data_IF_953034271414
#
_entry.id   IF_953034271414
#
_cell.length_a   1.000
_cell.length_b   1.000
_cell.length_c   1.000
_cell.angle_alpha   90.00
_cell.angle_beta   90.00
_cell.angle_gamma   90.00
#
_symmetry.space_group_name_H-M   'P 1'
#
loop_
_entity.id
_entity.type
_entity.pdbx_description
1 polymer ?
#
# COMPACT_ATOMS: atom_id res chain seq x y z
N UNK A 1 37.19 33.21 -49.41
CA UNK A 1 36.61 32.30 -48.46
C UNK A 1 35.72 33.65 -47.80
N UNK A 2 34.30 33.22 -47.65
CA UNK A 2 33.43 34.03 -46.66
C UNK A 2 33.25 33.27 -45.71
N UNK A 3 33.48 33.86 -44.90
CA UNK A 3 33.77 33.23 -43.29
C UNK A 3 32.16 34.22 -42.33
N UNK A 4 31.16 32.97 -42.53
CA UNK A 4 29.64 32.65 -42.18
C UNK A 4 30.09 33.06 -40.39
N UNK A 5 29.70 34.23 -40.00
CA UNK A 5 29.68 34.63 -38.96
C UNK A 5 28.33 34.07 -38.43
N UNK A 6 28.44 32.96 -37.41
CA UNK A 6 27.00 32.53 -36.91
C UNK A 6 26.84 33.70 -35.68
N UNK A 7 26.08 33.90 -35.83
CA UNK A 7 25.02 34.91 -34.39
C UNK A 7 24.64 34.00 -33.40
N UNK A 8 25.56 33.80 -32.41
CA UNK A 8 25.37 33.01 -31.07
C UNK A 8 24.46 34.02 -30.36
N UNK A 9 22.98 34.17 -30.55
CA UNK A 9 22.15 34.84 -29.44
C UNK A 9 21.90 34.29 -28.37
N UNK A 10 22.47 34.59 -27.21
CA UNK A 10 22.25 34.25 -25.94
C UNK A 10 20.74 34.53 -25.34
N UNK A 11 20.76 34.08 -24.45
CA UNK A 11 19.27 34.27 -23.31
C UNK A 11 19.87 35.52 -22.51
N UNK A 12 19.13 36.42 -22.53
CA UNK A 12 19.21 37.20 -21.69
C UNK A 12 18.62 37.03 -20.23
N UNK A 13 19.47 37.96 -19.38
CA UNK A 13 19.20 37.33 -17.42
C UNK A 13 17.71 37.87 -17.33
N UNK A 14 17.22 38.83 -18.13
CA UNK A 14 15.68 38.82 -17.86
C UNK A 14 14.62 37.94 -17.69
N UNK A 15 15.09 37.12 -19.52
CA UNK A 15 14.29 36.49 -19.83
C UNK A 15 14.29 35.10 -19.22
N UNK A 16 15.47 34.53 -18.48
CA UNK A 16 15.82 33.94 -17.17
C UNK A 16 14.85 34.13 -16.03
N UNK A 17 14.98 35.27 -15.87
CA UNK A 17 14.41 35.43 -14.23
C UNK A 17 12.79 35.48 -14.89
N UNK A 18 12.19 36.22 -15.48
CA UNK A 18 10.68 35.83 -16.01
C UNK A 18 10.17 34.36 -16.09
N UNK A 19 11.21 33.47 -16.89
CA UNK A 19 10.90 31.81 -16.81
C UNK A 19 11.14 31.31 -15.66
N UNK A 20 11.64 31.42 -14.85
CA UNK A 20 11.87 31.16 -13.08
C UNK A 20 10.20 31.16 -12.48
N UNK A 21 10.35 32.74 -12.55
CA UNK A 21 9.18 33.05 -12.07
C UNK A 21 7.64 32.49 -12.08
N UNK A 22 8.13 32.03 -13.53
CA UNK A 22 6.43 31.69 -14.03
C UNK A 22 6.43 30.39 -14.02
N UNK A 23 7.27 29.29 -14.12
CA UNK A 23 7.32 27.92 -13.38
C UNK A 23 7.59 28.05 -12.04
N UNK A 24 7.75 28.79 -10.99
CA UNK A 24 7.82 28.50 -9.60
C UNK A 24 5.95 29.26 -9.51
N UNK A 25 5.15 30.00 -9.98
CA UNK A 25 4.38 29.97 -9.95
C UNK A 25 3.14 28.87 -10.53
N UNK A 26 3.82 28.53 -11.23
CA UNK A 26 2.63 27.39 -12.36
C UNK A 26 3.35 26.02 -11.12
N UNK A 27 4.98 25.48 -10.12
CA UNK A 27 4.79 24.63 -9.79
C UNK A 27 4.21 24.68 -8.34
N UNK A 28 3.95 25.72 -7.78
CA UNK A 28 3.13 26.04 -6.39
C UNK A 28 1.79 25.73 -6.53
N UNK A 29 1.02 25.90 -7.94
CA UNK A 29 -0.15 24.84 -7.76
C UNK A 29 -0.43 23.63 -8.75
N UNK A 30 0.52 23.29 -8.99
CA UNK A 30 0.02 21.90 -9.52
C UNK A 30 0.81 20.90 -8.57
N UNK A 31 2.00 21.01 -7.57
CA UNK A 31 2.70 20.30 -6.44
C UNK A 31 1.81 19.98 -5.63
N UNK A 32 0.70 20.84 -5.23
CA UNK A 32 -0.61 19.92 -4.74
C UNK A 32 -1.44 19.36 -4.95
N UNK A 33 -1.98 19.41 -6.41
CA UNK A 33 -2.94 18.78 -6.86
C UNK A 33 -1.97 17.39 -7.28
N UNK A 34 -1.01 17.39 -7.47
CA UNK A 34 -0.91 16.02 -7.89
C UNK A 34 -0.38 15.03 -6.68
N UNK A 35 0.20 15.77 -5.71
CA UNK A 35 0.05 15.12 -4.15
C UNK A 35 -0.97 14.21 -3.93
N UNK A 36 -2.04 15.17 -4.20
CA UNK A 36 -3.63 14.56 -3.82
C UNK A 36 -4.10 13.50 -4.86
N UNK A 37 -3.38 13.64 -5.92
CA UNK A 37 -3.90 12.54 -6.88
C UNK A 37 -2.88 11.36 -6.74
N UNK A 38 -1.76 11.23 -6.10
CA UNK A 38 -0.95 10.21 -5.27
C UNK A 38 -1.37 9.57 -4.56
N UNK A 39 -1.98 9.86 -3.82
CA UNK A 39 -2.60 9.59 -2.33
C UNK A 39 -4.09 8.82 -3.01
N UNK A 40 -4.64 9.08 -3.44
CA UNK A 40 -5.96 8.70 -4.26
C UNK A 40 -5.35 7.74 -4.87
N UNK A 41 -4.43 7.64 -5.86
CA UNK A 41 -4.17 6.05 -6.28
C UNK A 41 -3.31 5.08 -5.30
N UNK A 42 -2.94 5.70 -4.73
CA UNK A 42 -2.25 5.33 -3.44
C UNK A 42 -3.65 3.96 -2.56
N UNK A 43 -4.73 4.94 -2.55
CA UNK A 43 -5.51 4.39 -1.32
C UNK A 43 -6.52 3.30 -2.70
N UNK A 44 -6.77 3.71 -3.89
CA UNK A 44 -7.12 2.86 -4.69
C UNK A 44 -6.52 1.33 -5.17
N UNK A 45 -5.38 1.84 -5.09
CA UNK A 45 -4.37 0.46 -4.50
C UNK A 45 -4.60 -0.56 -3.64
N UNK A 46 -4.33 0.02 -2.39
CA UNK A 46 -4.53 -0.81 -0.88
C UNK A 46 -6.64 -1.42 -1.23
N UNK A 47 -7.46 -0.48 -1.69
CA UNK A 47 -8.43 -1.10 -1.63
C UNK A 47 -8.54 -2.30 -2.34
N UNK A 48 -7.64 -2.31 -3.77
CA UNK A 48 -7.80 -3.46 -4.46
C UNK A 48 -7.31 -4.32 -4.14
N UNK A 49 -6.32 -4.15 -3.03
CA UNK A 49 -5.44 -5.38 -2.31
C UNK A 49 -6.29 -6.11 -0.87
N UNK A 50 -6.99 -5.14 -0.76
CA UNK A 50 -8.11 -5.66 0.40
C UNK A 50 -8.57 -6.30 0.05
N UNK A 51 -9.79 -5.72 -0.81
CA UNK A 51 -10.84 -6.61 -2.10
C UNK A 51 -10.46 -8.06 -2.09
N UNK A 52 -9.23 -8.15 -3.12
CA UNK A 52 -8.75 -9.03 -2.99
C UNK A 52 -8.18 -10.51 -1.87
N UNK A 53 -7.62 -10.01 -0.80
CA UNK A 53 -7.52 -10.62 0.59
C UNK A 53 -8.78 -11.09 0.84
N UNK A 54 -10.04 -10.24 1.03
CA UNK A 54 -11.60 -10.64 1.26
C UNK A 54 -12.11 -11.81 0.48
N UNK A 55 -12.01 -11.72 -0.91
CA UNK A 55 -12.38 -12.77 -2.09
C UNK A 55 -11.79 -13.92 -1.56
N UNK A 56 -10.23 -13.80 -1.26
CA UNK A 56 -9.64 -15.12 -1.17
C UNK A 56 -9.91 -15.86 0.05
N UNK A 57 -10.07 -15.11 1.63
CA UNK A 57 -10.49 -15.66 2.56
C UNK A 57 -12.18 -16.18 2.36
N UNK A 58 -13.10 -15.69 1.37
CA UNK A 58 -14.33 -16.82 1.27
C UNK A 58 -13.92 -17.62 0.62
N UNK A 59 -12.88 -17.70 -0.06
CA UNK A 59 -12.52 -19.05 -1.28
C UNK A 59 -12.14 -20.01 -0.09
N UNK A 60 -10.95 -19.85 0.89
CA UNK A 60 -10.63 -20.41 1.45
C UNK A 60 -11.24 -20.95 2.61
N UNK A 61 -12.01 -20.60 3.00
CA UNK A 61 -13.06 -20.47 3.80
C UNK A 61 -13.67 -21.48 3.45
N UNK A 62 -14.90 -21.50 2.13
CA UNK A 62 -14.96 -22.28 1.54
C UNK A 62 -14.72 -23.96 0.90
N UNK A 63 -13.76 -23.60 1.20
CA UNK A 63 -12.73 -24.83 0.73
C UNK A 63 -12.17 -25.54 2.40
N UNK A 64 -12.52 -24.64 3.09
CA UNK A 64 -12.12 -25.49 4.74
C UNK A 64 -14.04 -26.86 4.81
N UNK A 65 -14.59 -25.63 4.75
CA UNK A 65 -16.00 -26.00 4.57
C UNK A 65 -16.05 -27.42 4.01
N UNK A 66 -15.42 -27.83 2.56
CA UNK A 66 -15.75 -28.93 2.41
C UNK A 66 -14.96 -30.21 2.74
N UNK A 67 -13.46 -29.81 3.45
CA UNK A 67 -12.39 -30.57 3.77
C UNK A 67 -12.51 -30.89 4.99
N UNK A 68 -13.01 -29.97 5.87
CA UNK A 68 -13.15 -30.17 7.50
C UNK A 68 -14.48 -29.87 7.74
N UNK A 69 -15.69 -29.92 6.92
CA UNK A 69 -16.46 -29.73 7.63
C UNK A 69 -17.12 -28.35 8.46
N UNK A 70 -16.00 -27.21 8.26
CA UNK A 70 -16.06 -26.32 9.38
C UNK A 70 -15.45 -25.12 8.38
N UNK A 71 -16.66 -23.79 8.35
CA UNK A 71 -15.59 -22.46 7.39
C UNK A 71 -14.50 -22.20 8.73
N UNK A 72 -13.61 -21.87 8.20
CA UNK A 72 -12.38 -20.89 9.10
C UNK A 72 -11.22 -20.30 8.02
N UNK A 73 -10.65 -19.12 8.50
CA UNK A 73 -10.09 -18.34 7.92
C UNK A 73 -8.48 -18.61 8.52
N UNK A 74 -7.30 -18.40 7.70
CA UNK A 74 -5.94 -18.99 7.85
C UNK A 74 -5.75 -18.32 8.86
N UNK A 75 -4.39 -18.33 9.78
CA UNK A 75 -4.07 -17.35 10.70
C UNK A 75 -2.84 -16.25 10.02
N UNK A 76 -2.77 -16.31 8.91
CA UNK A 76 -2.50 -15.12 7.91
C UNK A 76 -3.11 -15.27 7.13
N UNK A 77 -3.82 -13.68 6.76
CA UNK A 77 -4.58 -13.52 5.80
C UNK A 77 -3.99 -13.41 4.35
N UNK A 78 -2.82 -13.27 4.19
CA UNK A 78 -2.18 -13.69 2.23
C UNK A 78 -1.93 -15.22 2.28
N UNK A 79 -2.06 -16.08 3.20
CA UNK A 79 -2.24 -17.34 2.53
C UNK A 79 -3.71 -17.61 2.40
N UNK A 80 -4.82 -16.73 2.18
CA UNK A 80 -5.65 -17.08 1.46
C UNK A 80 -5.62 -16.61 -0.19
N UNK A 81 -4.67 -15.77 -0.60
CA UNK A 81 -4.46 -15.03 -2.17
C UNK A 81 -3.86 -16.67 -2.61
N UNK A 82 -3.53 -16.81 -3.89
CA UNK A 82 -3.12 -17.49 -4.66
C UNK A 82 -1.70 -16.99 -4.83
N UNK A 83 -1.66 -15.44 -5.74
CA UNK A 83 -0.89 -14.55 -5.68
C UNK A 83 -0.53 -13.40 -4.08
N UNK A 84 0.08 -13.74 -3.70
CA UNK A 84 0.69 -12.58 -2.93
C UNK A 84 1.02 -10.93 -3.57
N UNK A 85 0.95 -9.41 -2.92
CA UNK A 85 1.31 -8.49 -3.39
C UNK A 85 2.73 -8.60 -3.91
N UNK A 86 3.48 -7.96 -4.80
CA UNK A 86 4.88 -8.22 -5.35
C UNK A 86 5.96 -7.68 -3.96
N UNK A 87 5.25 -7.24 -3.27
CA UNK A 87 6.41 -5.85 -2.23
C UNK A 87 5.98 -6.56 -0.98
N UNK A 88 4.66 -7.80 -0.90
CA UNK A 88 4.08 -8.21 0.49
C UNK A 88 5.89 -9.38 0.84
N UNK A 89 6.51 -8.69 2.07
CA UNK A 89 7.45 -9.63 2.86
C UNK A 89 6.76 -10.29 3.87
N UNK A 90 7.23 -11.24 3.88
CA UNK A 90 7.02 -12.29 5.30
C UNK A 90 8.10 -11.68 5.91
N UNK A 91 7.72 -11.06 7.19
CA UNK A 91 9.01 -10.96 8.49
C UNK A 91 9.79 -12.08 9.01
N UNK A 92 10.95 -12.80 7.82
CA UNK A 92 11.93 -13.42 7.47
C UNK A 92 12.72 -13.58 8.86
N UNK A 93 12.86 -12.92 9.31
CA UNK A 93 13.69 -12.25 10.79
C UNK A 93 12.94 -12.99 11.89
N UNK A 94 13.06 -14.27 12.37
CA UNK A 94 12.76 -15.32 13.24
C UNK A 94 10.87 -15.14 14.00
N UNK A 95 10.72 -16.47 13.62
CA UNK A 95 9.74 -16.81 14.38
C UNK A 95 9.40 -16.49 15.43
N UNK A 96 9.49 -15.73 16.31
CA UNK A 96 9.00 -15.57 17.69
C UNK A 96 8.92 -14.42 18.09
N UNK A 97 9.46 -13.11 17.33
CA UNK A 97 9.50 -11.78 17.79
C UNK A 97 9.74 -10.53 16.52
N UNK A 98 9.30 -10.76 15.67
CA UNK A 98 9.27 -9.55 14.90
C UNK A 98 8.35 -9.60 14.24
N UNK A 99 7.83 -8.78 14.62
CA UNK A 99 6.57 -7.90 14.69
C UNK A 99 6.24 -6.17 13.93
N UNK A 100 6.91 -6.27 12.91
CA UNK A 100 7.47 -4.97 12.63
C UNK A 100 6.34 -4.86 11.67
N UNK A 101 6.02 -4.03 11.42
CA UNK A 101 4.51 -3.12 10.93
C UNK A 101 5.83 -2.85 9.49
N UNK A 102 4.73 -2.40 7.92
CA UNK A 102 5.88 -2.20 7.10
C UNK A 102 6.32 -1.14 7.26
N UNK A 103 7.76 -0.94 7.02
CA UNK A 103 8.92 0.12 6.68
C UNK A 103 8.86 0.30 5.74
N UNK A 104 9.02 -0.05 4.73
CA UNK A 104 9.36 0.00 3.50
C UNK A 104 8.60 0.68 2.73
N UNK A 105 8.73 1.81 1.75
CA UNK A 105 7.59 2.21 0.71
C UNK A 105 6.86 1.61 -0.22
N UNK A 106 6.02 1.14 -0.30
CA UNK A 106 4.76 0.03 -0.79
C UNK A 106 4.75 -1.45 -0.10
N UNK A 107 5.89 -1.52 0.57
CA UNK A 107 5.64 -3.05 1.30
C UNK A 107 4.12 -3.45 1.95
N UNK A 108 4.03 -4.47 1.71
CA UNK A 108 2.98 -5.26 2.40
C UNK A 108 3.31 -6.06 3.39
N UNK A 109 2.61 -5.94 5.11
CA UNK A 109 3.18 -6.99 5.63
C UNK A 109 2.34 -7.39 6.64
N UNK A 110 1.91 -8.08 7.48
CA UNK A 110 0.85 -9.02 8.45
C UNK A 110 1.77 -9.00 9.99
N UNK A 111 1.74 -7.99 10.56
CA UNK A 111 2.21 -8.23 12.09
C UNK A 111 1.07 -9.27 12.80
N UNK A 112 1.77 -10.56 13.20
CA UNK A 112 1.31 -11.51 13.78
C UNK A 112 0.98 -10.89 15.63
N UNK A 113 1.17 -9.98 15.98
CA UNK A 113 1.16 -9.71 17.68
C UNK A 113 -0.23 -8.50 17.39
N UNK A 114 -0.15 -7.59 16.69
CA UNK A 114 -1.75 -6.72 16.84
C UNK A 114 -2.22 -7.41 15.58
N UNK A 115 -2.06 -8.46 15.13
CA UNK A 115 -2.98 -8.69 14.00
C UNK A 115 -3.58 -7.81 13.19
N UNK A 116 -2.72 -7.21 12.45
CA UNK A 116 -3.26 -6.52 11.41
C UNK A 116 -2.19 -6.34 10.20
N UNK A 117 -2.93 -6.16 9.09
CA UNK A 117 -2.74 -6.18 7.93
C UNK A 117 -1.73 -4.53 7.86
N UNK A 118 -0.67 -4.52 7.16
CA UNK A 118 0.24 -3.16 7.18
C UNK A 118 0.57 -3.21 6.25
N UNK A 119 0.39 -1.44 5.57
CA UNK A 119 1.04 -1.21 4.51
C UNK A 119 1.87 0.38 4.36
N UNK A 120 3.23 0.26 4.28
CA UNK A 120 3.86 1.90 4.10
C UNK A 120 3.38 2.39 2.80
N UNK A 121 3.05 3.57 2.70
CA UNK A 121 2.70 5.05 1.87
C UNK A 121 4.06 5.43 1.13
N UNK A 122 4.27 5.99 -0.06
CA UNK A 122 5.40 6.87 -0.75
C UNK A 122 5.53 8.09 0.51
N UNK A 123 4.68 8.56 1.37
CA UNK A 123 4.79 9.89 2.26
C UNK A 123 5.47 9.48 3.64
N UNK A 124 5.55 8.07 3.82
CA UNK A 124 5.94 7.45 5.03
C UNK A 124 5.07 7.30 5.86
N UNK A 125 3.59 7.39 5.59
CA UNK A 125 2.38 7.27 6.50
C UNK A 125 2.39 5.22 6.31
N UNK A 126 2.03 5.03 7.30
CA UNK A 126 1.85 3.23 7.52
C UNK A 126 -0.08 3.28 8.11
N UNK A 127 -0.55 2.35 6.84
CA UNK A 127 -1.49 2.37 7.50
C UNK A 127 -2.00 0.48 7.65
N UNK A 128 -3.06 0.35 8.82
CA UNK A 128 -3.05 -0.95 9.13
C UNK A 128 -5.19 -1.07 8.99
N UNK A 129 -5.09 -2.58 8.63
CA UNK A 129 -6.71 -2.80 8.91
C UNK A 129 -6.33 -4.01 9.92
N UNK A 130 -7.00 -4.34 11.14
CA UNK A 130 -7.16 -4.99 11.54
C UNK A 130 -7.97 -6.82 11.21
N UNK A 131 -7.35 -7.73 11.80
CA UNK A 131 -7.80 -9.19 10.96
C UNK A 131 -8.41 -10.20 12.20
N UNK A 132 -9.14 -10.97 12.74
CA UNK A 132 -9.42 -11.06 13.35
C UNK A 132 -9.76 -12.98 12.29
N UNK A 133 -9.32 -13.94 12.59
CA UNK A 133 -9.35 -14.85 11.85
C UNK A 133 -10.77 -15.64 12.57
N UNK A 134 -11.29 -15.21 13.96
CA UNK A 134 -12.30 -16.10 14.87
C UNK A 134 -11.97 -17.05 15.46
N UNK A 135 -12.78 -17.76 16.17
CA UNK A 135 -12.23 -18.31 17.10
C UNK A 135 -12.07 -19.71 16.83
N UNK A 136 -12.41 -20.46 15.62
CA UNK A 136 -13.18 -21.56 14.86
C UNK A 136 -13.18 -22.83 15.79
N UNK A 137 -13.94 -22.53 16.54
CA UNK A 137 -14.11 -23.69 17.54
C UNK A 137 -15.79 -23.54 17.54
N UNK A 138 -16.26 -25.09 17.19
CA UNK A 138 -17.56 -25.42 17.16
C UNK A 138 -18.51 -25.08 15.85
N UNK A 139 -19.27 -25.75 15.89
CA UNK A 139 -20.33 -25.91 14.61
C UNK A 139 -20.77 -24.41 13.97
N UNK A 140 -21.03 -23.54 14.66
CA UNK A 140 -21.10 -22.13 15.04
C UNK A 140 -20.49 -20.99 14.81
N UNK A 141 -19.00 -21.31 15.29
CA UNK A 141 -17.96 -20.49 15.23
C UNK A 141 -17.82 -19.42 13.99
N UNK A 142 -17.82 -18.10 14.49
CA UNK A 142 -18.17 -17.11 13.35
C UNK A 142 -16.57 -16.87 12.54
N UNK A 143 -16.62 -16.83 11.41
CA UNK A 143 -16.09 -16.61 10.69
C UNK A 143 -15.54 -15.37 11.24
N UNK A 144 -13.80 -14.99 10.31
CA UNK A 144 -13.00 -13.84 11.38
C UNK A 144 -13.51 -12.65 10.76
N UNK A 145 -13.47 -11.67 11.41
CA UNK A 145 -14.05 -10.35 10.88
C UNK A 145 -12.35 -9.42 10.29
N UNK A 146 -12.32 -8.66 9.20
CA UNK A 146 -11.35 -7.80 9.40
C UNK A 146 -12.13 -6.23 9.32
N UNK A 147 -11.13 -5.38 9.72
CA UNK A 147 -11.37 -3.70 10.13
C UNK A 147 -11.45 -2.80 8.91
N UNK A 148 -11.73 -1.72 9.14
CA UNK A 148 -11.19 -0.30 8.23
C UNK A 148 -10.29 0.14 8.01
N UNK A 149 -9.67 0.63 6.79
CA UNK A 149 -8.57 1.32 7.06
C UNK A 149 -8.14 2.34 8.24
N UNK A 150 -7.09 2.53 8.71
CA UNK A 150 -6.86 3.58 9.85
C UNK A 150 -5.09 3.43 9.48
N UNK A 151 -5.16 5.06 10.32
CA UNK A 151 -3.42 5.11 9.93
C UNK A 151 -3.04 4.44 11.56
N UNK A 152 -2.09 4.06 11.20
CA UNK A 152 -1.16 3.68 12.28
C UNK A 152 -0.39 4.75 12.84
N UNK A 153 -0.65 5.24 14.29
CA UNK A 153 -0.15 5.84 15.43
C UNK A 153 1.26 5.75 15.72
N UNK A 154 2.35 6.85 15.43
CA UNK A 154 3.70 6.51 15.95
C UNK A 154 3.41 6.33 17.51
#
# INVERSE_FOLDING_TARGET
MKTNTQNNKGFTLIELIMVTIILGILAAVAIPRYMATVTQAEEAAEDAVITSIKAGLETYATEQLLDNGRRSWPTNPFDALETKPATYEVNADDAATDVSDADTDGEWTFNTTSFAITHMRGDNTVHHWDYDKGTQTGASAAVGTMGSRELLAD
#
